data_IF_462246280714
#
_entry.id   IF_462246280714
#
_cell.length_a   1.000
_cell.length_b   1.000
_cell.length_c   1.000
_cell.angle_alpha   90.00
_cell.angle_beta   90.00
_cell.angle_gamma   90.00
#
_symmetry.space_group_name_H-M   'P 1'
#
loop_
_entity.id
_entity.type
_entity.pdbx_description
1 polymer ?
#
# COMPACT_ATOMS: atom_id res chain seq x y z
N UNK A 1 54.29 -9.99 -18.70
CA UNK A 1 55.56 -9.34 -18.09
C UNK A 1 56.14 -8.86 -19.16
N UNK A 2 55.97 -9.53 -20.32
CA UNK A 2 57.01 -9.06 -21.71
C UNK A 2 56.56 -10.15 -22.57
N UNK A 3 56.16 -9.06 -24.41
CA UNK A 3 56.57 -10.18 -25.51
C UNK A 3 57.61 -10.71 -25.56
N UNK A 4 57.55 -12.15 -25.51
CA UNK A 4 58.79 -12.79 -25.66
C UNK A 4 59.49 -11.95 -26.67
N UNK A 5 60.94 -11.53 -26.92
CA UNK A 5 61.55 -11.06 -27.55
C UNK A 5 62.40 -11.89 -28.94
N UNK A 6 61.43 -13.14 -28.65
CA UNK A 6 61.89 -14.05 -30.00
C UNK A 6 61.29 -13.50 -31.18
N UNK A 7 61.96 -13.27 -32.52
CA UNK A 7 61.63 -12.84 -33.58
C UNK A 7 60.72 -13.17 -34.43
N UNK A 8 59.31 -13.38 -33.47
CA UNK A 8 57.73 -13.84 -34.22
C UNK A 8 56.80 -13.60 -33.17
N UNK A 9 56.63 -12.75 -32.39
CA UNK A 9 55.61 -11.65 -31.77
C UNK A 9 55.03 -11.00 -32.50
N UNK A 10 53.82 -11.37 -33.46
CA UNK A 10 53.38 -10.36 -34.24
C UNK A 10 52.80 -9.92 -33.76
N UNK A 11 52.04 -8.66 -33.68
CA UNK A 11 51.15 -7.42 -33.33
C UNK A 11 49.76 -8.09 -33.62
N UNK A 12 48.97 -8.36 -32.09
CA UNK A 12 48.04 -8.41 -32.10
C UNK A 12 48.08 -9.80 -31.15
N UNK A 13 49.60 -10.33 -30.61
CA UNK A 13 49.58 -11.83 -29.86
C UNK A 13 49.00 -11.33 -28.39
N UNK A 14 48.30 -12.43 -27.73
CA UNK A 14 48.12 -12.42 -26.35
C UNK A 14 49.31 -12.33 -25.77
N UNK A 15 49.16 -11.56 -24.58
CA UNK A 15 50.07 -11.15 -23.49
C UNK A 15 49.30 -10.62 -22.39
N UNK A 16 50.21 -10.29 -20.88
CA UNK A 16 49.72 -9.83 -20.15
C UNK A 16 50.64 -9.10 -19.62
N UNK A 17 50.07 -7.90 -19.48
CA UNK A 17 50.19 -6.32 -19.27
C UNK A 17 50.73 -6.26 -17.50
N UNK A 18 49.99 -7.16 -16.57
CA UNK A 18 50.41 -7.09 -15.51
C UNK A 18 49.18 -6.07 -14.40
N UNK A 19 47.89 -5.63 -15.44
CA UNK A 19 47.27 -4.92 -14.94
C UNK A 19 46.13 -5.78 -15.24
N UNK A 20 45.22 -5.99 -13.65
CA UNK A 20 44.63 -7.01 -13.73
C UNK A 20 43.20 -6.38 -13.75
N UNK A 21 42.78 -4.91 -13.84
CA UNK A 21 42.15 -4.24 -14.81
C UNK A 21 42.10 -4.56 -15.98
N UNK A 22 43.01 -4.82 -16.93
CA UNK A 22 42.79 -4.94 -18.26
C UNK A 22 42.56 -6.21 -18.87
N UNK A 23 41.76 -5.99 -20.11
CA UNK A 23 41.32 -7.65 -20.53
C UNK A 23 41.91 -7.50 -22.29
N UNK A 24 42.54 -8.88 -22.57
CA UNK A 24 42.88 -9.42 -23.72
C UNK A 24 43.57 -9.10 -24.33
N UNK A 25 44.45 -8.32 -23.73
CA UNK A 25 45.93 -7.47 -23.58
C UNK A 25 46.64 -7.97 -25.13
N UNK A 26 47.43 -7.15 -25.81
CA UNK A 26 48.00 -7.64 -26.70
C UNK A 26 49.65 -6.90 -27.45
N UNK A 27 50.18 -7.98 -27.92
CA UNK A 27 51.19 -7.12 -28.02
C UNK A 27 51.28 -6.09 -28.95
N UNK A 28 52.09 -4.92 -29.20
CA UNK A 28 52.08 -4.29 -30.30
C UNK A 28 53.61 -3.64 -30.20
N UNK A 29 54.02 -3.59 -31.34
CA UNK A 29 55.42 -2.95 -31.56
C UNK A 29 56.47 -3.60 -30.45
N UNK A 30 56.35 -4.71 -29.86
CA UNK A 30 57.33 -5.98 -28.73
C UNK A 30 56.98 -5.55 -27.05
N UNK A 31 55.99 -4.55 -26.79
CA UNK A 31 55.09 -3.83 -25.95
C UNK A 31 53.97 -4.66 -25.70
N UNK A 32 53.38 -5.28 -23.99
CA UNK A 32 52.39 -5.49 -23.71
C UNK A 32 52.00 -4.28 -23.48
N UNK A 33 50.39 -4.08 -24.17
CA UNK A 33 49.65 -3.11 -23.81
C UNK A 33 48.08 -3.50 -23.21
N UNK A 34 47.67 -3.66 -22.53
CA UNK A 34 46.74 -3.55 -21.67
C UNK A 34 45.65 -3.36 -22.62
N UNK A 35 44.42 -3.81 -22.74
CA UNK A 35 43.28 -4.63 -23.40
C UNK A 35 42.19 -3.58 -23.00
N UNK A 36 41.03 -4.44 -22.87
CA UNK A 36 39.84 -3.68 -22.66
C UNK A 36 39.85 -3.27 -20.97
N UNK A 37 39.51 -1.96 -20.78
CA UNK A 37 39.52 -2.15 -18.98
C UNK A 37 38.19 -2.75 -18.56
N UNK A 38 38.36 -3.24 -17.25
CA UNK A 38 37.18 -3.65 -16.65
C UNK A 38 36.65 -2.33 -15.92
N UNK A 39 35.57 -2.65 -16.26
CA UNK A 39 34.18 -1.33 -15.73
C UNK A 39 33.38 -1.63 -14.79
N UNK A 40 34.13 -0.96 -13.36
CA UNK A 40 33.12 -1.35 -12.07
C UNK A 40 31.88 -0.29 -12.28
N UNK A 41 31.09 -1.02 -12.38
CA UNK A 41 29.30 -0.25 -12.08
C UNK A 41 29.17 0.14 -10.77
N UNK A 42 28.20 0.57 -10.19
CA UNK A 42 27.64 1.15 -8.70
C UNK A 42 26.94 -0.55 -9.05
N UNK A 43 27.33 -1.04 -7.43
CA UNK A 43 26.67 -2.15 -6.99
C UNK A 43 24.83 -1.94 -6.98
N UNK A 44 24.60 -0.70 -6.34
CA UNK A 44 23.08 -0.34 -6.05
C UNK A 44 23.03 1.45 -6.41
N UNK A 45 21.87 1.57 -5.51
CA UNK A 45 21.37 3.09 -5.82
C UNK A 45 22.35 3.76 -4.62
N UNK A 46 22.93 2.83 -3.68
CA UNK A 46 23.28 3.57 -2.46
C UNK A 46 25.30 3.34 -2.89
N UNK A 47 25.48 2.80 -3.71
CA UNK A 47 27.37 3.37 -3.82
C UNK A 47 27.51 3.82 -4.87
N UNK A 48 28.19 4.27 -5.16
CA UNK A 48 29.18 4.93 -6.42
C UNK A 48 30.21 3.67 -7.71
N UNK A 49 30.12 3.88 -8.76
CA UNK A 49 31.03 3.13 -9.19
C UNK A 49 32.43 3.00 -8.95
N UNK A 50 33.04 1.83 -8.90
CA UNK A 50 34.21 1.74 -8.15
C UNK A 50 35.43 1.63 -9.04
N UNK A 51 36.47 1.89 -8.65
CA UNK A 51 37.82 1.80 -9.57
C UNK A 51 38.45 -0.22 -9.21
N UNK A 52 38.88 -0.13 -10.62
CA UNK A 52 39.24 -1.67 -10.26
C UNK A 52 40.46 -1.18 -9.77
N UNK A 53 41.42 -2.67 -8.86
CA UNK A 53 42.56 -2.21 -7.94
C UNK A 53 43.50 -3.32 -9.26
N UNK A 54 44.38 -2.86 -10.03
CA UNK A 54 45.16 -3.67 -11.08
C UNK A 54 45.99 -4.95 -10.35
N UNK A 55 46.56 -4.85 -9.14
CA UNK A 55 47.24 -5.59 -8.70
C UNK A 55 46.20 -7.05 -8.33
N UNK A 56 45.01 -7.15 -8.15
CA UNK A 56 44.23 -7.88 -7.58
C UNK A 56 42.71 -8.13 -8.75
N UNK A 57 42.33 -7.34 -9.71
CA UNK A 57 41.29 -7.20 -10.53
C UNK A 57 40.44 -6.87 -9.75
N UNK A 58 39.66 -6.34 -8.21
CA UNK A 58 39.15 -5.95 -7.81
C UNK A 58 38.24 -4.84 -7.65
N UNK A 59 36.76 -4.94 -8.16
CA UNK A 59 36.45 -3.46 -8.01
C UNK A 59 36.06 -3.10 -6.56
N UNK A 60 36.59 -1.75 -6.00
CA UNK A 60 36.33 -1.29 -4.78
C UNK A 60 34.39 -1.05 -4.88
N UNK A 61 34.09 -0.68 -3.83
CA UNK A 61 32.65 -0.60 -3.46
C UNK A 61 32.18 0.56 -2.97
N UNK A 62 32.26 2.33 -2.97
CA UNK A 62 32.61 3.30 -2.07
C UNK A 62 30.94 3.05 -2.24
N UNK A 63 29.94 3.77 -0.77
CA UNK A 63 29.18 4.17 -0.50
C UNK A 63 29.10 5.46 -1.51
N UNK A 64 27.95 5.93 -1.65
CA UNK A 64 27.44 7.22 -2.10
C UNK A 64 27.71 8.27 -0.99
N UNK A 65 26.92 9.51 -1.16
CA UNK A 65 26.93 10.40 -0.42
C UNK A 65 25.37 10.28 0.27
N UNK A 66 25.75 10.33 1.86
CA UNK A 66 24.73 10.01 2.86
C UNK A 66 23.41 11.09 2.75
N UNK A 67 22.15 10.71 2.11
CA UNK A 67 20.84 11.87 1.94
C UNK A 67 21.16 11.14 0.78
N UNK A 68 21.46 10.74 -0.33
CA UNK A 68 21.02 10.47 -1.86
C UNK A 68 19.51 9.33 -1.74
N UNK A 69 18.83 9.75 -2.71
CA UNK A 69 17.34 9.41 -2.73
C UNK A 69 17.61 8.07 -3.40
N UNK A 70 16.70 7.15 -2.48
CA UNK A 70 16.81 5.43 -2.82
C UNK A 70 15.75 5.20 -2.88
N UNK A 71 15.85 3.77 -3.06
CA UNK A 71 14.14 2.94 -2.94
C UNK A 71 14.67 1.64 -1.98
N UNK A 72 13.80 1.03 -0.55
CA UNK A 72 14.52 0.23 -0.02
C UNK A 72 13.36 -0.79 -0.22
N UNK A 73 12.50 -0.82 -1.37
CA UNK A 73 11.77 -1.63 -1.66
C UNK A 73 10.05 -1.89 -0.67
N UNK A 74 10.29 -0.75 0.22
CA UNK A 74 9.30 -0.95 1.18
C UNK A 74 8.03 0.37 0.66
N UNK A 75 6.79 -0.27 0.56
CA UNK A 75 5.71 0.48 0.11
C UNK A 75 5.17 1.96 0.82
N UNK A 76 5.44 1.17 2.25
CA UNK A 76 4.86 1.88 3.18
C UNK A 76 5.71 2.76 4.08
N UNK A 77 6.90 3.31 3.37
CA UNK A 77 8.13 4.53 3.26
C UNK A 77 7.98 5.11 2.36
N UNK A 78 8.04 6.09 2.58
CA UNK A 78 8.35 7.13 1.71
C UNK A 78 9.60 8.09 1.84
N UNK A 79 10.19 8.92 1.36
CA UNK A 79 11.66 10.06 1.32
C UNK A 79 12.80 9.08 1.79
N UNK A 80 13.03 8.00 1.21
CA UNK A 80 14.10 7.20 1.90
C UNK A 80 15.63 7.76 1.14
N UNK A 81 16.44 7.46 2.03
CA UNK A 81 18.08 7.85 1.63
C UNK A 81 18.70 6.71 1.98
N UNK A 82 20.09 7.02 1.15
CA UNK A 82 21.07 6.60 1.42
C UNK A 82 21.82 6.97 3.12
N UNK A 83 22.13 5.65 3.26
CA UNK A 83 23.14 6.18 4.42
C UNK A 83 23.88 4.66 4.93
N UNK A 84 25.63 5.31 5.11
CA UNK A 84 26.72 3.95 5.05
C UNK A 84 26.40 2.68 4.23
N UNK A 85 25.99 3.34 2.59
CA UNK A 85 25.90 2.43 1.49
C UNK A 85 24.82 1.53 1.46
N UNK A 86 23.37 1.89 2.40
CA UNK A 86 22.37 0.84 2.64
C UNK A 86 21.03 2.30 2.16
N UNK A 87 20.23 1.35 1.33
CA UNK A 87 19.03 2.03 1.94
C UNK A 87 18.22 2.31 3.12
N UNK A 88 17.96 3.52 3.73
CA UNK A 88 16.90 3.38 4.70
C UNK A 88 15.42 3.95 4.45
N UNK A 89 14.73 2.95 5.06
CA UNK A 89 13.01 3.77 4.83
C UNK A 89 12.69 5.34 6.13
N UNK A 90 12.55 5.63 5.50
CA UNK A 90 11.89 7.24 5.70
C UNK A 90 10.89 7.58 6.47
N UNK A 91 9.75 8.37 6.04
CA UNK A 91 9.01 8.01 6.84
C UNK A 91 7.58 7.35 6.73
N UNK A 92 7.01 6.98 7.66
CA UNK A 92 6.23 6.05 7.42
C UNK A 92 4.74 6.54 6.50
N UNK A 93 4.16 6.00 5.75
CA UNK A 93 3.37 6.31 4.91
C UNK A 93 1.64 6.20 5.81
N UNK A 94 1.08 6.91 5.94
CA UNK A 94 -0.16 7.17 6.27
C UNK A 94 -1.26 6.76 5.29
N UNK A 95 -1.56 5.83 5.41
CA UNK A 95 -2.87 4.77 4.90
C UNK A 95 -4.10 4.73 5.55
N UNK A 96 -4.34 5.77 6.41
CA UNK A 96 -5.96 6.48 6.07
C UNK A 96 -6.73 6.87 5.14
N UNK A 97 -7.28 6.38 4.86
CA UNK A 97 -8.73 6.36 3.66
C UNK A 97 -9.54 7.65 4.07
N UNK A 98 -9.49 7.71 5.66
CA UNK A 98 -10.55 8.66 6.30
C UNK A 98 -11.60 8.21 6.46
N UNK A 99 -12.08 6.77 6.26
CA UNK A 99 -13.02 5.96 6.25
C UNK A 99 -13.15 4.87 8.08
N UNK A 100 -13.87 5.87 9.12
CA UNK A 100 -13.97 5.14 10.47
C UNK A 100 -14.10 3.48 10.61
N UNK A 101 -14.37 2.79 9.80
CA UNK A 101 -14.66 1.34 9.16
C UNK A 101 -14.01 1.01 8.71
N UNK A 102 -13.30 1.26 8.45
CA UNK A 102 -11.56 0.69 7.61
C UNK A 102 -10.64 0.16 8.50
N UNK A 103 -10.04 -1.11 8.41
CA UNK A 103 -8.74 -1.05 9.48
C UNK A 103 -7.78 -0.97 8.51
N UNK A 104 -6.75 0.42 8.31
CA UNK A 104 -6.09 1.01 7.47
C UNK A 104 -4.63 0.17 7.48
N UNK A 105 -4.07 -0.50 7.29
CA UNK A 105 -3.24 -1.35 7.22
C UNK A 105 -1.88 -0.72 6.24
N UNK A 106 -0.45 -0.79 6.03
CA UNK A 106 0.65 -1.27 5.01
C UNK A 106 1.16 -2.06 5.22
N UNK A 107 0.61 -2.98 3.71
CA UNK A 107 1.73 -4.02 3.81
C UNK A 107 2.88 -3.46 2.84
N UNK A 108 4.45 -4.07 3.22
CA UNK A 108 5.28 -3.87 2.29
C UNK A 108 5.51 -3.85 1.17
N UNK A 109 4.99 -5.09 0.54
CA UNK A 109 5.24 -5.18 -0.76
C UNK A 109 3.90 -4.22 -1.57
N UNK A 110 2.38 -4.40 -0.91
CA UNK A 110 1.69 -3.73 -1.67
C UNK A 110 1.06 -2.32 -1.28
N UNK A 111 1.32 -1.58 -0.48
CA UNK A 111 1.48 -0.59 0.27
C UNK A 111 0.01 -0.79 0.90
N UNK A 112 -0.61 0.59 0.82
CA UNK A 112 -2.00 0.47 1.95
C UNK A 112 -3.15 -0.13 1.55
N UNK A 113 -3.79 -0.79 2.50
CA UNK A 113 -4.84 -1.82 2.44
C UNK A 113 -5.85 -1.24 3.29
N UNK A 114 -6.85 -1.16 2.72
CA UNK A 114 -8.30 -0.75 3.94
C UNK A 114 -9.03 -1.78 3.84
N UNK A 115 -9.12 -2.53 4.94
CA UNK A 115 -10.10 -3.75 5.01
C UNK A 115 -11.26 -3.43 5.74
N UNK A 116 -12.36 -3.23 5.55
CA UNK A 116 -13.79 -3.14 5.94
C UNK A 116 -13.70 -4.09 7.17
N UNK A 117 -14.42 -3.61 8.64
CA UNK A 117 -14.84 -4.92 9.86
C UNK A 117 -15.68 -5.43 8.74
N UNK A 118 -15.33 -6.87 9.64
CA UNK A 118 -16.56 -8.06 9.08
C UNK A 118 -17.75 -8.49 9.91
N UNK A 119 -18.73 -8.92 9.61
CA UNK A 119 -19.93 -9.28 10.41
C UNK A 119 -20.57 -8.11 11.55
N UNK A 120 -20.19 -8.22 12.92
CA UNK A 120 -20.96 -7.45 13.86
C UNK A 120 -20.21 -5.82 13.96
N UNK A 121 -18.83 -6.64 13.66
CA UNK A 121 -17.79 -5.04 14.05
C UNK A 121 -18.05 -4.08 13.11
N UNK A 122 -18.43 -4.56 11.77
CA UNK A 122 -18.54 -3.31 10.74
C UNK A 122 -20.24 -2.88 11.14
N UNK A 123 -20.89 -3.49 11.72
CA UNK A 123 -22.79 -2.71 12.06
C UNK A 123 -22.31 -1.69 13.35
N UNK A 124 -21.03 -2.21 14.67
CA UNK A 124 -20.95 -1.49 15.29
C UNK A 124 -20.60 -0.04 15.03
N UNK A 125 -19.48 -0.14 13.75
CA UNK A 125 -18.60 0.75 13.55
C UNK A 125 -19.90 2.03 13.15
N UNK A 126 -20.36 1.20 11.76
CA UNK A 126 -21.63 1.77 11.30
C UNK A 126 -22.26 2.73 11.85
N UNK A 127 -22.83 2.18 12.77
CA UNK A 127 -23.92 2.31 13.99
C UNK A 127 -22.98 3.63 14.86
N UNK A 128 -22.00 3.48 14.87
CA UNK A 128 -20.85 4.56 15.72
C UNK A 128 -20.85 6.03 14.56
N UNK A 129 -20.41 5.65 13.30
CA UNK A 129 -20.53 6.90 12.32
C UNK A 129 -21.80 7.68 12.46
N UNK A 130 -23.15 6.94 12.10
CA UNK A 130 -24.22 7.60 11.82
C UNK A 130 -24.53 7.41 10.28
N UNK A 131 -25.62 7.97 9.86
CA UNK A 131 -26.18 8.07 8.39
C UNK A 131 -25.13 9.18 8.20
N UNK A 132 -24.53 8.81 6.76
CA UNK A 132 -23.49 9.66 5.78
C UNK A 132 -24.63 10.47 5.90
N UNK A 133 -24.65 12.04 5.93
CA UNK A 133 -25.76 12.94 5.28
C UNK A 133 -24.76 14.03 3.99
N UNK A 134 -23.59 13.75 4.13
CA UNK A 134 -22.89 14.04 3.30
C UNK A 134 -23.66 14.39 1.65
N UNK A 135 -24.35 14.13 1.50
CA UNK A 135 -25.49 14.13 0.13
C UNK A 135 -26.37 14.78 0.12
N UNK A 136 -26.89 15.23 1.39
CA UNK A 136 -27.83 15.91 2.15
C UNK A 136 -27.87 17.43 2.35
N UNK A 137 -26.62 17.94 1.74
CA UNK A 137 -26.00 19.55 1.93
C UNK A 137 -27.30 20.08 1.77
N UNK A 138 -27.69 20.73 2.56
CA UNK A 138 -28.68 22.02 2.64
C UNK A 138 -29.77 21.30 2.93
N UNK A 139 -30.76 20.07 2.68
CA UNK A 139 -31.62 19.43 3.39
C UNK A 139 -32.02 18.52 3.93
N UNK A 140 -33.27 19.30 4.72
CA UNK A 140 -33.91 18.89 6.10
C UNK A 140 -34.20 17.71 5.69
N UNK A 141 -33.74 16.38 6.26
CA UNK A 141 -34.11 14.82 6.35
C UNK A 141 -34.77 15.20 7.79
N UNK A 142 -36.13 14.61 7.36
CA UNK A 142 -37.13 14.52 7.93
C UNK A 142 -36.66 13.16 9.20
N UNK A 143 -36.92 13.67 10.33
CA UNK A 143 -36.45 13.44 11.70
C UNK A 143 -36.96 11.68 12.16
N UNK A 144 -38.23 11.47 11.15
CA UNK A 144 -38.55 10.04 11.54
C UNK A 144 -37.05 9.17 10.93
N UNK A 145 -36.48 9.32 9.81
CA UNK A 145 -35.07 8.83 9.12
C UNK A 145 -33.97 8.28 10.16
N UNK A 146 -33.64 9.45 11.01
CA UNK A 146 -32.03 9.17 11.88
C UNK A 146 -32.61 8.59 12.92
N UNK A 147 -34.08 8.88 13.62
CA UNK A 147 -35.14 7.51 14.93
C UNK A 147 -34.83 6.01 14.35
N UNK A 148 -35.09 5.97 13.28
CA UNK A 148 -35.47 4.58 13.14
C UNK A 148 -33.91 4.02 12.67
N UNK A 149 -32.68 5.04 12.06
CA UNK A 149 -31.49 4.61 12.10
C UNK A 149 -30.89 3.94 14.15
N UNK A 150 -31.11 5.35 14.69
CA UNK A 150 -30.29 5.09 16.33
C UNK A 150 -31.07 4.05 16.68
N UNK A 151 -32.84 3.53 16.51
CA UNK A 151 -32.87 2.75 16.83
C UNK A 151 -32.37 1.23 16.83
N UNK A 152 -32.27 1.29 15.32
CA UNK A 152 -31.87 -0.26 14.84
C UNK A 152 -30.88 -0.41 15.17
N UNK A 153 -29.59 0.92 15.42
CA UNK A 153 -28.85 0.78 15.95
C UNK A 153 -28.42 0.47 17.90
N UNK A 154 -28.84 0.88 18.01
CA UNK A 154 -29.71 0.21 19.69
C UNK A 154 -29.86 -0.82 20.23
N UNK A 155 -30.64 -1.77 18.98
CA UNK A 155 -30.91 -2.95 18.81
C UNK A 155 -29.57 -3.92 19.09
N UNK A 156 -28.88 -3.10 17.99
CA UNK A 156 -27.56 -3.86 17.80
C UNK A 156 -26.56 -3.96 18.86
N UNK A 157 -26.46 -3.08 19.56
CA UNK A 157 -25.73 -2.79 20.58
C UNK A 157 -26.03 -3.58 21.45
N UNK A 158 -27.38 -3.74 21.90
CA UNK A 158 -28.17 -4.52 22.79
C UNK A 158 -28.06 -6.48 22.69
N UNK A 159 -27.89 -6.52 21.11
CA UNK A 159 -27.92 -7.75 20.60
C UNK A 159 -25.91 -8.18 20.50
N UNK A 160 -25.31 -7.28 20.89
CA UNK A 160 -23.95 -8.11 21.18
C UNK A 160 -23.87 -8.09 22.31
N UNK A 161 -24.24 -7.79 23.24
CA UNK A 161 -24.21 -8.33 24.72
C UNK A 161 -25.23 -9.50 25.38
N UNK A 162 -26.14 -9.53 24.55
CA UNK A 162 -26.94 -10.68 24.55
C UNK A 162 -26.42 -12.16 24.32
N UNK A 163 -27.24 -13.21 25.28
CA UNK A 163 -27.22 -14.55 24.97
C UNK A 163 -27.77 -14.60 23.45
N UNK A 164 -27.38 -15.80 22.75
CA UNK A 164 -27.23 -16.17 21.42
C UNK A 164 -28.37 -15.85 20.72
N UNK A 165 -29.64 -16.71 21.39
CA UNK A 165 -31.11 -16.54 20.77
C UNK A 165 -31.94 -15.77 21.14
N UNK A 166 -31.32 -14.70 21.99
CA UNK A 166 -31.76 -13.11 22.04
C UNK A 166 -30.99 -12.04 21.31
N UNK A 167 -29.70 -12.42 21.07
CA UNK A 167 -29.03 -11.65 19.98
C UNK A 167 -29.43 -11.73 18.39
N UNK A 168 -29.87 -12.90 17.88
CA UNK A 168 -30.58 -13.26 16.46
C UNK A 168 -32.15 -12.98 17.14
N UNK A 169 -32.64 -12.71 17.83
CA UNK A 169 -34.04 -12.14 17.78
C UNK A 169 -33.96 -9.83 18.01
N UNK A 170 -32.80 -9.94 18.46
CA UNK A 170 -32.99 -8.62 17.94
C UNK A 170 -32.08 -7.80 17.01
N UNK A 171 -31.28 -8.78 16.51
CA UNK A 171 -30.36 -8.81 14.96
C UNK A 171 -31.83 -8.76 13.91
N UNK A 172 -32.63 -9.65 13.67
CA UNK A 172 -33.81 -9.45 13.16
C UNK A 172 -34.66 -8.31 13.33
N UNK A 173 -34.72 -7.70 14.62
CA UNK A 173 -35.71 -6.85 14.60
C UNK A 173 -35.34 -4.92 14.22
N UNK A 174 -33.61 -5.23 14.84
CA UNK A 174 -32.98 -4.30 13.84
C UNK A 174 -33.12 -4.26 12.45
N UNK A 175 -32.95 -5.24 11.59
CA UNK A 175 -32.85 -5.26 10.13
C UNK A 175 -34.30 -5.03 9.34
N UNK A 176 -35.23 -5.68 10.40
CA UNK A 176 -36.98 -5.19 9.90
C UNK A 176 -36.82 -3.21 10.09
N UNK A 177 -36.21 -3.06 11.37
CA UNK A 177 -36.55 -1.52 11.64
C UNK A 177 -35.51 -0.68 10.51
N UNK A 178 -33.91 -1.58 9.86
CA UNK A 178 -33.53 -0.55 8.83
C UNK A 178 -34.27 -0.33 7.64
N UNK A 179 -35.06 -1.68 7.17
CA UNK A 179 -35.93 -1.98 5.92
C UNK A 179 -36.86 -0.79 5.74
N UNK A 180 -37.58 -0.30 7.33
CA UNK A 180 -38.64 0.75 7.51
C UNK A 180 -38.01 2.06 7.63
N UNK A 181 -36.68 2.13 7.58
CA UNK A 181 -35.64 3.48 7.76
C UNK A 181 -35.87 3.96 5.84
N UNK A 182 -35.57 3.26 5.55
CA UNK A 182 -34.81 3.06 3.64
C UNK A 182 -36.50 3.30 2.92
N UNK A 183 -37.55 2.73 3.56
CA UNK A 183 -38.45 3.13 3.10
C UNK A 183 -39.48 4.47 3.83
N UNK A 184 -39.04 4.95 4.60
CA UNK A 184 -39.54 6.09 5.20
C UNK A 184 -38.62 7.12 4.15
N UNK A 185 -37.50 7.28 3.86
CA UNK A 185 -36.64 8.11 3.24
C UNK A 185 -37.24 7.98 1.74
N UNK A 186 -37.57 7.08 0.97
CA UNK A 186 -38.05 6.74 0.27
C UNK A 186 -39.64 7.63 -0.12
N UNK A 187 -40.17 7.61 0.88
CA UNK A 187 -41.67 8.22 0.90
C UNK A 187 -41.28 9.94 1.35
N UNK A 188 -40.15 10.05 1.97
CA UNK A 188 -39.69 11.50 1.82
C UNK A 188 -39.50 12.31 0.74
N UNK A 189 -38.72 11.20 -0.44
CA UNK A 189 -38.51 12.04 -1.57
C UNK A 189 -39.61 12.36 -2.32
N UNK A 190 -40.84 11.47 -2.54
CA UNK A 190 -41.53 11.08 -3.11
C UNK A 190 -42.70 12.04 -3.10
N UNK A 191 -42.36 12.46 -1.38
CA UNK A 191 -42.98 13.95 -1.32
C UNK A 191 -42.32 15.25 -1.39
N UNK A 192 -41.16 15.28 -1.97
CA UNK A 192 -40.35 16.42 -2.40
C UNK A 192 -39.55 16.86 -1.17
N UNK A 193 -39.52 15.96 0.15
CA UNK A 193 -38.94 16.55 0.88
C UNK A 193 -37.29 16.84 1.08
N UNK A 194 -36.85 15.39 0.40
CA UNK A 194 -35.10 15.65 0.47
C UNK A 194 -35.02 15.11 -1.21
N UNK A 195 -34.11 15.11 -1.75
CA UNK A 195 -33.47 15.39 -3.38
C UNK A 195 -33.33 13.76 -3.49
N UNK A 196 -33.54 13.14 -4.86
CA UNK A 196 -33.09 12.01 -5.19
C UNK A 196 -31.75 11.24 -5.00
N UNK A 197 -30.83 12.40 -4.72
CA UNK A 197 -29.33 12.01 -4.33
C UNK A 197 -29.18 11.98 -2.78
N UNK A 198 -29.81 13.03 -1.91
CA UNK A 198 -30.09 12.56 -0.63
C UNK A 198 -30.78 11.42 -0.21
N UNK A 199 -31.87 11.16 -0.80
CA UNK A 199 -32.52 9.86 -0.64
C UNK A 199 -31.67 8.36 -1.00
N UNK A 200 -30.81 8.59 -1.99
CA UNK A 200 -29.99 7.35 -2.43
C UNK A 200 -28.77 7.35 -1.55
N UNK A 201 -28.30 8.23 -1.02
CA UNK A 201 -27.15 8.28 -0.12
C UNK A 201 -27.70 7.12 1.00
N UNK A 202 -29.20 7.47 1.81
CA UNK A 202 -29.49 7.51 2.82
C UNK A 202 -30.14 6.24 2.75
N UNK A 203 -30.57 5.48 1.84
CA UNK A 203 -31.54 4.41 1.75
C UNK A 203 -30.48 3.03 1.00
N UNK A 204 -29.10 3.95 0.20
CA UNK A 204 -27.90 2.67 0.67
C UNK A 204 -27.04 2.42 1.66
N UNK A 205 -27.44 3.01 2.61
CA UNK A 205 -27.04 3.42 3.84
C UNK A 205 -27.78 1.93 4.55
N UNK A 206 -28.97 2.44 4.44
CA UNK A 206 -30.33 1.57 5.33
C UNK A 206 -29.91 -0.35 4.79
N UNK A 207 -29.63 -0.08 3.23
CA UNK A 207 -29.59 -1.43 2.74
C UNK A 207 -28.58 -2.18 3.16
N UNK A 208 -27.63 -1.80 3.05
CA UNK A 208 -26.13 -2.11 3.30
C UNK A 208 -26.20 -2.46 4.88
N UNK A 209 -26.89 -1.86 5.58
CA UNK A 209 -27.05 -2.30 7.18
C UNK A 209 -28.00 -3.88 7.75
N UNK A 210 -28.90 -3.56 6.48
CA UNK A 210 -29.88 -4.62 6.47
C UNK A 210 -29.33 -5.88 6.40
N UNK A 211 -28.15 -5.65 4.84
CA UNK A 211 -28.36 -6.54 3.75
C UNK A 211 -26.79 -7.55 4.75
N UNK A 212 -26.20 -7.28 5.81
CA UNK A 212 -24.61 -7.19 6.68
C UNK A 212 -25.61 -8.10 7.29
N UNK A 213 -26.99 -7.73 8.21
CA UNK A 213 -27.69 -8.39 9.47
C UNK A 213 -28.27 -9.48 8.82
N UNK A 214 -28.58 -9.95 7.17
CA UNK A 214 -29.17 -10.64 6.69
C UNK A 214 -27.84 -11.84 6.73
N UNK A 215 -26.91 -11.73 6.14
CA UNK A 215 -25.14 -12.42 5.97
C UNK A 215 -24.69 -13.15 7.78
N UNK A 216 -25.48 -12.20 8.48
CA UNK A 216 -24.74 -12.72 9.97
C UNK A 216 -26.26 -13.52 9.93
N UNK A 217 -27.27 -13.44 10.35
CA UNK A 217 -28.53 -14.40 10.28
C UNK A 217 -28.37 -15.32 9.63
N UNK A 218 -27.50 -15.78 8.36
CA UNK A 218 -27.85 -16.97 7.81
C UNK A 218 -26.43 -18.00 7.65
N UNK A 219 -25.55 -17.07 8.40
CA UNK A 219 -23.72 -17.62 8.58
C UNK A 219 -24.53 -19.00 9.44
N UNK A 220 -23.41 -20.22 8.90
CA UNK A 220 -24.16 -21.21 9.70
C UNK A 220 -23.51 -21.81 10.60
#
# INVERSE_FOLDING_TARGET
>A
DTCPADALTADGAACDDGDLCTQGDTCQAGQCQGGTPVTCSASDQCHDAGVCNPATGLCSNPPTQDGTPCDDGNACSEHESCRQGRCIGGTAVSCSDGDACTVDTCNPTTGCVHRHFEGMAALDCFCGTGIPQASCTNERVPACVPKHFMRACRLITRAHEAKPKKAHRLMLRAQTVFTKGSRLAQRANRRGRISTTCTASITGSFDDAAGRLEEILTAP
#
